data_IF_902966989117
#
_entry.id   IF_902966989117
#
_cell.length_a   1.000
_cell.length_b   1.000
_cell.length_c   1.000
_cell.angle_alpha   90.00
_cell.angle_beta   90.00
_cell.angle_gamma   90.00
#
_symmetry.space_group_name_H-M   'P 1'
#
loop_
_entity.id
_entity.type
_entity.pdbx_description
1 polymer ?
#
# COMPACT_ATOMS: atom_id res chain seq x y z
N UNK A 1 25.97 -36.25 25.03
CA UNK A 1 25.94 -34.95 25.03
C UNK A 1 25.13 -34.79 23.75
N UNK A 2 23.74 -34.69 24.11
CA UNK A 2 23.02 -33.22 22.92
C UNK A 2 23.61 -32.21 22.93
N UNK A 3 24.17 -31.27 21.63
CA UNK A 3 24.28 -30.10 21.78
C UNK A 3 22.98 -29.30 21.46
N UNK A 4 22.45 -28.42 22.52
CA UNK A 4 21.57 -27.44 22.43
C UNK A 4 21.70 -26.44 21.41
N UNK A 5 21.09 -26.89 20.06
CA UNK A 5 21.49 -25.72 19.13
C UNK A 5 20.33 -24.60 19.83
N UNK A 6 20.84 -23.24 19.36
CA UNK A 6 20.21 -22.35 20.16
C UNK A 6 18.74 -21.92 19.82
N UNK A 7 18.38 -21.64 20.73
CA UNK A 7 16.61 -21.61 20.55
C UNK A 7 16.13 -19.98 20.00
N UNK A 8 16.98 -19.57 18.27
CA UNK A 8 16.54 -18.71 18.14
C UNK A 8 15.46 -18.70 17.43
N UNK A 9 14.65 -17.83 17.82
CA UNK A 9 13.69 -17.01 18.18
C UNK A 9 12.30 -17.21 17.37
N UNK A 10 11.82 -18.62 17.20
CA UNK A 10 11.06 -18.99 16.69
C UNK A 10 9.43 -18.28 17.76
N UNK A 11 9.28 -16.77 16.09
CA UNK A 11 8.04 -16.53 16.22
C UNK A 11 6.59 -17.40 16.33
N UNK A 12 5.52 -17.33 17.40
CA UNK A 12 5.19 -18.75 17.48
C UNK A 12 3.82 -18.29 15.96
N UNK A 13 3.43 -19.21 15.58
CA UNK A 13 2.31 -19.76 14.56
C UNK A 13 1.24 -17.97 14.34
N UNK A 14 0.89 -17.83 15.64
CA UNK A 14 0.06 -16.81 15.69
C UNK A 14 0.45 -15.42 15.21
N UNK A 15 1.93 -14.98 15.73
CA UNK A 15 2.55 -14.01 15.46
C UNK A 15 3.15 -13.77 14.15
N UNK A 16 2.94 -15.08 13.20
CA UNK A 16 3.57 -15.22 11.92
C UNK A 16 2.31 -15.06 11.10
N UNK A 17 1.28 -15.53 11.55
CA UNK A 17 -0.50 -15.20 11.10
C UNK A 17 -0.49 -13.72 10.88
N UNK A 18 -0.26 -13.07 12.23
CA UNK A 18 -0.89 -11.54 12.38
C UNK A 18 0.37 -10.75 11.37
N UNK A 19 1.48 -11.19 11.19
CA UNK A 19 2.26 -10.41 9.90
C UNK A 19 2.12 -10.66 8.70
N UNK A 20 1.33 -11.70 8.26
CA UNK A 20 0.90 -11.63 6.70
C UNK A 20 -0.47 -11.12 6.94
N UNK A 21 -1.54 -11.22 7.72
CA UNK A 21 -2.70 -10.27 8.09
C UNK A 21 -2.10 -8.34 7.91
N UNK A 22 -0.92 -7.88 8.65
CA UNK A 22 -0.62 -6.95 8.70
C UNK A 22 0.04 -6.12 7.00
N UNK A 23 0.52 -7.27 6.06
CA UNK A 23 0.80 -7.16 4.71
C UNK A 23 -0.41 -6.97 4.25
N UNK A 24 -1.40 -8.20 4.13
CA UNK A 24 -3.22 -7.90 3.63
C UNK A 24 -3.48 -6.56 3.90
N UNK A 25 -3.65 -5.87 5.30
CA UNK A 25 -4.15 -4.53 4.98
C UNK A 25 -3.53 -3.70 4.72
N UNK A 26 -2.52 -3.63 4.60
CA UNK A 26 -0.97 -2.87 3.67
C UNK A 26 -2.05 -2.79 2.18
N UNK A 27 -1.89 -4.03 1.78
CA UNK A 27 -2.18 -4.09 0.18
C UNK A 27 -3.77 -3.99 0.11
N UNK A 28 -4.15 -4.00 1.20
CA UNK A 28 -6.05 -3.30 0.90
C UNK A 28 -5.89 -1.71 1.07
N UNK A 29 -4.81 -1.34 2.09
CA UNK A 29 -5.05 0.29 1.81
C UNK A 29 -3.92 0.76 1.00
N UNK A 30 -3.21 0.31 0.45
CA UNK A 30 -2.41 0.90 -1.24
C UNK A 30 -3.29 0.74 -2.29
N UNK A 31 -3.98 -0.72 -2.17
CA UNK A 31 -4.99 -0.56 -3.47
C UNK A 31 -5.92 0.49 -3.54
N UNK A 32 -6.65 0.75 -2.35
CA UNK A 32 -7.55 1.28 -2.43
C UNK A 32 -6.88 2.73 -2.52
N UNK A 33 -5.79 3.55 -2.02
CA UNK A 33 -4.99 4.52 -3.00
C UNK A 33 -4.69 4.77 -3.91
N UNK A 34 -5.24 3.74 -4.89
CA UNK A 34 -4.64 3.54 -6.20
C UNK A 34 -5.74 3.78 -6.89
N UNK A 35 -7.03 3.24 -6.76
CA UNK A 35 -8.37 2.75 -7.58
C UNK A 35 -9.46 4.47 -7.01
N UNK A 36 -9.04 4.70 -5.44
CA UNK A 36 -9.99 6.00 -4.94
C UNK A 36 -10.26 7.09 -6.41
N UNK A 37 -9.11 7.40 -6.65
CA UNK A 37 -9.43 8.68 -7.82
C UNK A 37 -10.42 8.33 -8.89
N UNK A 38 -10.50 6.87 -9.03
CA UNK A 38 -11.18 6.73 -10.16
C UNK A 38 -12.92 6.97 -9.81
N UNK A 39 -12.94 7.03 -8.58
CA UNK A 39 -14.56 7.47 -7.85
C UNK A 39 -14.71 9.13 -7.40
N UNK A 40 -13.65 9.37 -7.22
CA UNK A 40 -13.54 11.10 -7.33
C UNK A 40 -13.16 11.92 -8.36
N UNK A 41 -13.05 11.35 -9.81
CA UNK A 41 -12.18 12.01 -10.85
C UNK A 41 -13.03 13.44 -11.04
N UNK A 42 -14.29 13.36 -11.33
CA UNK A 42 -15.68 14.88 -11.59
C UNK A 42 -15.25 15.26 -10.58
N UNK A 43 -15.21 15.06 -9.69
CA UNK A 43 -15.25 15.96 -7.98
C UNK A 43 -13.75 16.93 -7.89
N UNK A 44 -12.61 16.37 -8.38
CA UNK A 44 -11.01 16.55 -8.63
C UNK A 44 -11.11 17.94 -9.76
N UNK A 45 -11.49 17.57 -10.90
CA UNK A 45 -11.43 18.20 -12.20
C UNK A 45 -11.90 19.31 -12.08
N UNK A 46 -13.24 19.48 -11.66
CA UNK A 46 -14.19 20.38 -11.38
C UNK A 46 -13.63 21.60 -10.00
N UNK A 47 -13.13 21.10 -8.89
CA UNK A 47 -12.60 21.72 -8.11
C UNK A 47 -11.04 22.17 -8.41
N UNK A 48 -10.45 21.75 -9.25
CA UNK A 48 -9.26 22.24 -9.96
C UNK A 48 -9.35 22.81 -11.27
N UNK A 49 -10.36 23.24 -11.36
CA UNK A 49 -11.07 23.70 -13.05
C UNK A 49 -10.27 23.06 -13.84
N UNK A 50 -9.76 21.96 -14.61
CA UNK A 50 -9.16 20.90 -15.18
C UNK A 50 -9.81 20.43 -16.22
N UNK A 51 -9.93 19.84 -17.40
CA UNK A 51 -10.71 18.47 -18.00
C UNK A 51 -10.12 17.74 -17.28
N UNK A 52 -11.45 16.45 -17.21
CA UNK A 52 -11.48 15.30 -16.92
C UNK A 52 -10.59 14.55 -17.54
N UNK A 53 -10.15 14.32 -18.68
CA UNK A 53 -8.19 14.18 -19.19
C UNK A 53 -7.56 14.18 -18.81
N UNK A 54 -7.22 15.28 -18.11
CA UNK A 54 -6.21 16.06 -17.38
C UNK A 54 -6.25 15.51 -16.22
N UNK A 55 -7.45 15.40 -15.48
CA UNK A 55 -7.58 14.22 -13.95
C UNK A 55 -7.09 13.12 -14.14
N UNK A 56 -8.09 12.41 -15.22
CA UNK A 56 -6.74 11.14 -15.86
C UNK A 56 -5.80 10.51 -15.63
N UNK A 57 -4.82 11.70 -15.39
CA UNK A 57 -3.42 11.29 -15.33
C UNK A 57 -3.19 10.72 -13.50
N UNK A 58 -3.79 11.49 -13.19
CA UNK A 58 -4.10 10.98 -11.45
C UNK A 58 -4.04 9.38 -11.05
N UNK A 59 -4.88 8.71 -12.15
CA UNK A 59 -4.83 7.45 -12.01
C UNK A 59 -3.71 6.66 -13.11
N UNK A 60 -3.36 7.20 -13.70
CA UNK A 60 -2.56 5.87 -15.10
C UNK A 60 -1.34 6.60 -14.65
N UNK A 61 -0.58 7.57 -14.09
CA UNK A 61 0.55 8.57 -13.49
C UNK A 61 1.13 6.93 -12.08
N UNK A 62 0.34 6.73 -11.41
CA UNK A 62 0.82 5.79 -10.57
C UNK A 62 1.13 4.11 -11.10
N UNK A 63 0.34 3.90 -11.63
CA UNK A 63 0.94 2.53 -12.69
C UNK A 63 2.10 2.78 -13.26
N UNK A 64 2.57 3.65 -13.97
CA UNK A 64 3.33 3.87 -14.96
C UNK A 64 4.62 4.15 -13.70
N UNK A 65 4.85 4.89 -12.84
CA UNK A 65 5.93 4.86 -11.82
C UNK A 65 5.82 3.38 -11.43
N UNK A 66 5.00 3.00 -10.52
CA UNK A 66 4.79 1.75 -10.20
C UNK A 66 5.27 0.20 -11.39
N UNK A 67 5.31 0.37 -12.55
CA UNK A 67 5.74 -0.14 -13.39
C UNK A 67 7.97 0.08 -13.77
N UNK A 68 8.13 0.95 -13.50
CA UNK A 68 9.57 1.51 -13.18
C UNK A 68 9.74 1.55 -11.94
N UNK A 69 9.50 1.77 -10.61
CA UNK A 69 10.11 1.66 -9.58
C UNK A 69 10.03 -0.09 -9.27
N UNK A 70 9.26 -0.90 -9.71
CA UNK A 70 9.35 -1.97 -9.32
C UNK A 70 10.82 -3.00 -9.80
N UNK A 71 10.95 -2.84 -10.69
CA UNK A 71 12.01 -2.90 -11.14
C UNK A 71 13.53 -2.85 -10.71
N UNK A 72 13.71 -0.96 -10.51
CA UNK A 72 14.43 -0.39 -9.88
C UNK A 72 14.81 -0.78 -8.41
N UNK A 73 13.78 -1.04 -7.77
CA UNK A 73 13.77 -1.16 -6.04
C UNK A 73 14.20 -2.41 -6.06
N UNK A 74 13.73 -3.55 -6.80
CA UNK A 74 14.23 -4.97 -6.96
C UNK A 74 15.46 -5.40 -7.48
N UNK A 75 16.18 -4.47 -8.33
CA UNK A 75 17.80 -4.48 -8.01
C UNK A 75 18.39 -3.81 -6.62
N UNK A 76 17.48 -2.18 -6.68
CA UNK A 76 18.88 -1.91 -5.68
C UNK A 76 18.72 -2.00 -4.16
N UNK A 77 17.30 -3.15 -3.99
CA UNK A 77 17.71 -3.51 -2.37
C UNK A 77 18.72 -4.43 -2.07
N UNK A 78 18.77 -5.04 -2.54
CA UNK A 78 20.08 -5.93 -2.40
C UNK A 78 20.25 -7.09 -1.32
N UNK A 79 20.74 -6.56 -0.06
CA UNK A 79 20.32 -6.96 0.71
C UNK A 79 19.74 -6.41 2.19
N UNK A 80 19.04 -5.29 2.08
CA UNK A 80 18.50 -4.80 2.45
C UNK A 80 17.49 -5.65 3.36
N UNK A 81 17.28 -5.47 4.42
CA UNK A 81 15.52 -5.65 5.39
C UNK A 81 14.45 -5.39 4.47
N UNK A 82 13.58 -6.70 4.35
CA UNK A 82 12.41 -6.14 3.79
C UNK A 82 11.45 -5.73 4.71
N UNK A 83 11.67 -5.64 5.69
CA UNK A 83 10.79 -5.33 6.60
C UNK A 83 10.60 -3.28 6.84
N UNK A 84 12.28 -3.05 6.94
CA UNK A 84 12.16 -1.54 6.64
C UNK A 84 11.84 -1.03 5.41
N UNK A 85 12.32 -2.07 4.27
CA UNK A 85 11.51 -1.59 3.21
C UNK A 85 10.02 -1.46 2.94
N UNK A 86 8.95 -2.74 3.25
CA UNK A 86 7.88 -2.60 3.75
C UNK A 86 6.98 -1.51 4.41
N UNK A 87 7.84 -0.96 5.45
CA UNK A 87 7.62 0.58 6.36
C UNK A 87 8.02 1.34 6.03
N UNK A 88 9.15 1.36 5.14
CA UNK A 88 9.12 2.95 4.59
C UNK A 88 8.20 3.28 3.26
N UNK A 89 7.86 2.25 2.53
CA UNK A 89 6.73 2.08 1.35
C UNK A 89 5.54 2.35 1.80
N UNK A 90 4.94 1.62 3.00
CA UNK A 90 3.90 1.98 3.60
C UNK A 90 3.67 4.04 4.37
N UNK A 91 5.39 4.27 4.48
CA UNK A 91 4.87 5.38 5.15
C UNK A 91 5.13 6.58 3.64
N UNK A 92 5.68 6.23 2.85
CA UNK A 92 5.32 6.67 2.05
C UNK A 92 4.01 7.08 0.86
N UNK A 93 3.21 5.94 0.97
CA UNK A 93 2.43 6.12 0.65
C UNK A 93 1.11 6.96 1.90
N UNK A 94 1.71 6.60 2.90
CA UNK A 94 0.66 7.95 3.60
C UNK A 94 0.93 9.31 3.67
N UNK A 95 2.45 9.77 3.15
CA UNK A 95 3.04 11.20 2.76
C UNK A 95 1.70 11.33 1.62
N UNK A 96 1.66 10.79 0.48
CA UNK A 96 1.74 10.55 -1.16
C UNK A 96 -0.34 10.77 -1.21
N UNK A 97 -0.86 10.14 -0.21
CA UNK A 97 -1.85 10.88 0.08
C UNK A 97 -2.46 11.68 0.76
N UNK A 98 -1.49 12.16 1.69
CA UNK A 98 -1.54 13.79 2.57
C UNK A 98 -1.06 14.33 1.68
N UNK A 99 -0.18 14.36 0.69
CA UNK A 99 0.12 15.34 -0.24
C UNK A 99 -0.71 16.12 -0.78
N UNK A 100 -1.80 14.57 -1.63
CA UNK A 100 -3.02 14.71 -2.65
C UNK A 100 -4.13 15.30 -1.90
N UNK A 101 -4.57 14.92 -0.59
CA UNK A 101 -5.34 15.60 0.26
C UNK A 101 -5.00 17.25 0.99
N UNK A 102 -3.32 17.74 0.77
CA UNK A 102 -3.84 18.81 0.76
C UNK A 102 -2.99 20.07 -0.38
N UNK A 103 -3.14 19.41 -1.61
CA UNK A 103 -2.84 19.58 -2.94
C UNK A 103 -3.90 21.02 -3.30
N UNK A 104 -3.09 21.71 -3.39
CA UNK A 104 -3.44 23.56 -3.74
C UNK A 104 -3.35 23.54 -5.04
N UNK A 105 -2.95 22.93 -6.29
CA UNK A 105 -2.78 22.72 -7.72
C UNK A 105 -2.56 21.14 -7.92
N UNK A 106 -2.92 21.21 -9.31
CA UNK A 106 -2.76 19.52 -9.84
C UNK A 106 -0.98 18.96 -9.91
N UNK A 107 -0.30 20.26 -9.84
CA UNK A 107 1.13 19.76 -9.91
C UNK A 107 1.43 19.33 -8.95
N UNK A 108 0.94 19.61 -7.63
CA UNK A 108 0.98 18.75 -6.23
C UNK A 108 0.56 17.88 -6.05
N UNK A 109 -0.71 17.93 -6.10
CA UNK A 109 -1.40 16.53 -6.83
C UNK A 109 -0.94 15.29 -7.45
N UNK A 110 -0.47 15.30 -8.29
CA UNK A 110 0.51 14.52 -9.40
C UNK A 110 1.81 14.17 -8.66
N UNK A 111 2.43 14.91 -7.73
CA UNK A 111 3.51 14.63 -7.54
C UNK A 111 3.06 13.31 -6.22
N UNK A 112 2.17 13.66 -5.85
CA UNK A 112 1.49 12.66 -4.44
C UNK A 112 1.41 11.43 -4.94
N UNK A 113 0.59 11.56 -6.39
CA UNK A 113 0.67 10.41 -7.18
C UNK A 113 2.02 9.48 -8.29
N UNK A 114 2.56 10.30 -7.77
CA UNK A 114 4.06 9.90 -8.58
C UNK A 114 4.65 9.01 -6.72
N UNK A 115 4.21 9.85 -5.63
CA UNK A 115 4.95 9.18 -4.38
C UNK A 115 4.22 7.49 -4.36
N UNK A 116 2.64 7.51 -4.38
CA UNK A 116 2.46 6.42 -4.50
C UNK A 116 2.36 5.46 -5.61
N UNK A 117 2.62 5.55 -6.35
CA UNK A 117 3.16 4.75 -7.32
C UNK A 117 4.45 3.98 -7.07
N UNK A 118 5.41 4.75 -6.94
CA UNK A 118 7.26 4.35 -6.07
C UNK A 118 6.49 3.23 -5.22
N UNK A 119 5.25 3.76 -4.23
CA UNK A 119 5.00 2.95 -2.76
C UNK A 119 4.40 1.63 -3.61
N UNK A 120 3.65 1.50 -4.66
CA UNK A 120 2.92 0.46 -5.11
C UNK A 120 3.84 -0.47 -6.27
N UNK A 121 4.47 0.02 -6.93
CA UNK A 121 5.96 -1.01 -7.20
C UNK A 121 6.93 -1.25 -6.49
N UNK A 122 7.18 -0.77 -5.37
CA UNK A 122 8.32 -1.46 -4.41
C UNK A 122 7.48 -2.23 -3.13
N UNK A 123 6.17 -2.03 -3.22
CA UNK A 123 5.04 -3.09 -2.34
C UNK A 123 4.86 -4.43 -2.85
N UNK A 124 4.89 -4.33 -4.19
CA UNK A 124 4.48 -5.70 -4.61
C UNK A 124 6.01 -6.33 -4.92
N UNK A 125 6.99 -6.05 -5.62
CA UNK A 125 8.36 -6.65 -5.22
C UNK A 125 8.97 -6.89 -3.88
N UNK A 126 8.46 -6.88 -2.66
CA UNK A 126 8.63 -6.94 -1.33
C UNK A 126 7.22 -7.59 -0.49
N UNK A 127 6.24 -7.60 -0.67
CA UNK A 127 5.09 -8.51 -0.19
C UNK A 127 4.99 -9.92 -0.78
N UNK A 128 5.60 -10.28 -2.37
CA UNK A 128 5.69 -11.65 -2.80
C UNK A 128 6.65 -12.57 -1.72
N UNK A 129 7.90 -11.75 -1.81
CA UNK A 129 9.02 -11.94 -1.87
C UNK A 129 9.24 -12.18 -0.15
N UNK A 130 8.04 -11.40 0.47
CA UNK A 130 8.10 -11.87 2.26
C UNK A 130 7.11 -12.51 2.56
N UNK A 131 6.20 -13.05 1.91
CA UNK A 131 4.87 -14.33 2.06
C UNK A 131 5.90 -15.40 2.12
N UNK A 132 6.59 -15.58 1.47
CA UNK A 132 7.24 -17.06 1.65
C UNK A 132 8.09 -17.65 3.13
N UNK A 133 8.62 -15.87 3.59
CA UNK A 133 9.34 -16.04 4.76
C UNK A 133 8.64 -15.95 5.93
N UNK A 134 7.31 -15.42 5.43
CA UNK A 134 6.37 -15.32 7.12
C UNK A 134 5.23 -16.57 6.96
N UNK A 135 5.49 -17.61 6.20
CA UNK A 135 4.67 -18.66 5.73
C UNK A 135 4.57 -19.41 7.23
N UNK A 136 3.82 -19.90 8.09
CA UNK A 136 4.19 -20.78 9.12
C UNK A 136 4.42 -22.42 8.66
N UNK A 137 5.31 -22.60 9.30
CA UNK A 137 5.78 -24.47 9.23
C UNK A 137 4.44 -25.17 9.07
N UNK A 138 4.61 -25.72 8.04
CA UNK A 138 3.22 -26.03 7.31
C UNK A 138 2.29 -26.02 6.36
N UNK A 139 2.39 -24.74 6.13
CA UNK A 139 1.71 -23.54 5.53
C UNK A 139 2.41 -23.61 4.18
N UNK A 140 1.36 -23.84 3.31
CA UNK A 140 2.32 -23.27 1.73
C UNK A 140 2.28 -22.41 1.53
N UNK A 141 3.14 -21.20 0.79
CA UNK A 141 3.81 -19.94 0.18
C UNK A 141 2.22 -19.60 -0.39
N UNK A 142 1.79 -20.00 -1.06
CA UNK A 142 0.18 -19.50 -1.85
C UNK A 142 -0.59 -19.49 -0.96
N UNK A 143 -0.66 -20.27 0.21
CA UNK A 143 -2.08 -19.85 1.29
C UNK A 143 -1.96 -18.68 1.60
N UNK A 144 -0.09 -18.51 2.27
CA UNK A 144 0.15 -17.15 2.79
C UNK A 144 -0.13 -15.99 1.97
N UNK A 145 0.35 -15.60 0.38
CA UNK A 145 -0.28 -15.17 -0.50
C UNK A 145 -1.53 -14.94 -0.76
N UNK A 146 -2.41 -16.51 -0.77
CA UNK A 146 -3.71 -15.73 -1.14
C UNK A 146 -4.59 -14.73 -0.05
N UNK A 147 -3.99 -14.88 0.92
CA UNK A 147 -4.75 -13.86 2.47
C UNK A 147 -4.52 -12.66 1.88
N UNK A 148 -2.77 -12.07 1.43
CA UNK A 148 -2.59 -11.18 1.06
C UNK A 148 -3.36 -10.75 -0.43
N UNK A 149 -4.01 -11.50 -1.06
CA UNK A 149 -5.21 -11.13 -2.59
C UNK A 149 -6.25 -11.01 -1.74
N UNK A 150 -6.44 -11.43 -0.90
CA UNK A 150 -7.76 -11.27 -0.23
C UNK A 150 -8.06 -9.59 0.15
N UNK A 151 -6.99 -9.11 0.47
CA UNK A 151 -6.77 -7.84 0.74
C UNK A 151 -7.01 -6.82 -0.50
N UNK A 152 -6.06 -7.41 -1.45
CA UNK A 152 -6.22 -7.03 -3.01
C UNK A 152 -7.95 -6.65 -3.69
N UNK A 153 -8.48 -7.49 -3.68
CA UNK A 153 -9.57 -7.99 -3.88
C UNK A 153 -10.91 -7.35 -3.51
N UNK A 154 -10.75 -7.51 -1.82
CA UNK A 154 -11.17 -6.22 -1.48
C UNK A 154 -11.30 -4.91 -1.50
N UNK A 155 -10.14 -4.24 -2.06
CA UNK A 155 -9.99 -3.33 -2.40
C UNK A 155 -10.09 -2.59 -3.67
N UNK A 156 -9.98 -3.58 -4.43
CA UNK A 156 -10.42 -3.16 -5.99
C UNK A 156 -12.09 -3.30 -5.94
N UNK A 157 -12.83 -4.07 -5.33
CA UNK A 157 -13.92 -3.85 -5.08
C UNK A 157 -15.16 -2.84 -4.12
N UNK A 158 -14.61 -2.58 -3.01
CA UNK A 158 -15.21 -1.27 -2.21
C UNK A 158 -13.85 -0.01 -2.14
N UNK A 159 -12.84 0.09 -3.16
CA UNK A 159 -12.15 1.16 -3.02
C UNK A 159 -13.07 2.44 -3.91
N UNK A 160 -13.46 1.96 -5.21
CA UNK A 160 -14.32 3.24 -5.73
C UNK A 160 -15.65 3.48 -5.30
N UNK A 161 -16.23 2.46 -5.01
CA UNK A 161 -17.55 3.11 -4.45
C UNK A 161 -17.42 3.35 -2.38
N UNK A 162 -16.67 2.88 -1.96
CA UNK A 162 -16.56 3.68 -0.71
C UNK A 162 -15.91 5.00 -0.75
N UNK A 163 -15.00 5.30 -1.87
CA UNK A 163 -14.10 6.76 -2.37
C UNK A 163 -15.03 7.42 -2.83
N UNK A 164 -16.46 7.00 -3.39
CA UNK A 164 -17.19 8.43 -4.07
C UNK A 164 -18.38 8.98 -2.86
N UNK A 165 -18.46 7.44 -2.20
CA UNK A 165 -19.50 7.79 -0.87
C UNK A 165 -18.71 8.50 0.35
N UNK A 166 -17.72 8.50 0.57
CA UNK A 166 -17.31 9.32 1.17
C UNK A 166 -16.50 11.28 0.59
N UNK A 167 -16.19 10.89 -0.14
CA UNK A 167 -16.29 12.00 -1.40
C UNK A 167 -17.90 13.40 -1.64
N UNK A 168 -18.93 12.31 -1.83
CA UNK A 168 -20.07 12.93 -1.43
C UNK A 168 -20.49 13.07 -0.13
N UNK A 169 -19.81 13.05 0.55
CA UNK A 169 -20.00 13.10 2.34
C UNK A 169 -19.21 14.09 2.68
N UNK A 170 -17.72 14.55 2.50
CA UNK A 170 -16.60 15.14 2.76
C UNK A 170 -16.08 16.07 2.03
N UNK A 171 -16.16 15.87 0.34
CA UNK A 171 -15.42 15.90 -0.64
C UNK A 171 -14.04 15.22 -0.60
N UNK A 172 -13.67 15.22 -1.78
CA UNK A 172 -12.47 14.07 -2.00
C UNK A 172 -11.24 14.28 -1.80
N UNK A 173 -10.96 15.71 -0.87
CA UNK A 173 -9.75 15.71 -0.05
C UNK A 173 -9.62 15.48 1.16
N UNK A 174 -10.93 15.37 1.92
CA UNK A 174 -11.05 14.81 3.08
C UNK A 174 -10.66 12.98 2.89
N UNK A 175 -11.47 12.51 1.70
CA UNK A 175 -11.26 11.13 1.36
C UNK A 175 -9.90 10.84 1.32
N UNK A 176 -8.88 11.32 0.75
CA UNK A 176 -7.84 11.16 0.39
C UNK A 176 -7.05 11.44 2.12
N UNK A 177 -7.03 12.29 3.18
CA UNK A 177 -7.32 12.39 4.10
C UNK A 177 -7.50 11.30 4.87
N UNK A 178 -8.59 10.54 5.16
CA UNK A 178 -8.75 9.24 5.70
C UNK A 178 -8.28 8.12 5.44
N UNK A 179 -7.75 8.01 3.79
CA UNK A 179 -6.81 7.13 3.51
C UNK A 179 -5.84 7.16 3.93
N UNK A 180 -4.89 8.42 3.60
CA UNK A 180 -3.81 8.26 4.79
C UNK A 180 -3.19 8.08 6.00
N UNK A 181 -5.11 8.29 6.77
CA UNK A 181 -4.82 7.82 8.08
C UNK A 181 -5.09 6.51 8.51
N UNK A 182 -5.92 5.79 7.64
CA UNK A 182 -5.86 4.26 7.43
C UNK A 182 -4.72 3.64 7.65
N UNK A 183 -3.55 4.33 6.47
CA UNK A 183 -2.41 3.56 6.70
C UNK A 183 -1.68 3.74 7.75
N UNK A 184 -1.92 4.62 8.91
CA UNK A 184 -1.06 4.74 10.23
C UNK A 184 -1.03 3.04 11.09
N UNK A 185 -2.61 2.87 11.81
CA UNK A 185 -2.58 1.74 11.94
C UNK A 185 -2.13 0.59 11.41
N UNK A 186 -1.67 0.50 10.09
CA UNK A 186 -1.18 -0.32 9.31
C UNK A 186 0.04 -0.24 9.14
N UNK A 187 1.01 1.00 9.45
CA UNK A 187 2.33 1.13 9.96
C UNK A 187 2.95 0.91 10.84
N UNK A 188 1.99 0.91 12.07
CA UNK A 188 2.08 0.51 13.25
C UNK A 188 2.04 -1.12 13.20
N UNK A 189 1.00 -1.80 12.85
CA UNK A 189 0.62 -3.21 13.12
C UNK A 189 2.00 -3.68 12.00
N UNK A 190 2.56 -2.92 11.32
CA UNK A 190 3.89 -4.05 10.64
C UNK A 190 5.11 -3.79 11.17
N UNK A 191 4.96 -2.69 11.99
CA UNK A 191 6.40 -2.32 12.97
C UNK A 191 6.54 -3.01 13.71
N UNK A 192 5.74 -3.71 14.63
CA UNK A 192 5.55 -4.57 15.07
C UNK A 192 5.25 -6.06 15.29
N UNK A 193 4.31 -6.20 14.10
CA UNK A 193 4.41 -7.78 14.09
C UNK A 193 4.84 -8.65 13.06
N UNK A 194 6.34 -7.60 11.74
CA UNK A 194 6.94 -7.95 11.14
C UNK A 194 8.29 -8.08 11.92
N UNK A 195 8.61 -9.42 11.31
CA UNK A 195 10.39 -9.90 12.05
C UNK A 195 11.41 -9.26 11.47
#
# INVERSE_FOLDING_TARGET
MPSSLPEHNQQSVKQQWLAILSVAVGAFALVTSEFLPVGVLNDVASDLGISAGHAGLMVTLPGIMAALAAPLLSVSIGTMDRRYLLIGLTLIMIIANSVVAFASDFGLLLFGRVLLGISIGGFWATAIALSGRLAPKGVGVAQATSIIMVGVTLATVLGVPVGTWLSGLMGWRMTFLITALMGVPVLLAQIFLLP
#
